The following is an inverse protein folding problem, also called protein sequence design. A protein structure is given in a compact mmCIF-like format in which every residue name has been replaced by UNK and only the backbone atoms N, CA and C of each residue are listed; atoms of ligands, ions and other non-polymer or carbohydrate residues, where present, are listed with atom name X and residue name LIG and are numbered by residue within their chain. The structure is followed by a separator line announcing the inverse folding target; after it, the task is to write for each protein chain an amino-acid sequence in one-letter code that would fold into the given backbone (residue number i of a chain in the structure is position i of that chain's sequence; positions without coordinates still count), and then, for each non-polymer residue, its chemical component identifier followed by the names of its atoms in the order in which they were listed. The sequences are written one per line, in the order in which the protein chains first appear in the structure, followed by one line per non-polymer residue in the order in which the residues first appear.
data_IF_244422173929
#
_entry.id   IF_244422173929
#
_cell.length_a   1.000
_cell.length_b   1.000
_cell.length_c   1.000
_cell.angle_alpha   90.00
_cell.angle_beta   90.00
_cell.angle_gamma   90.00
#
_symmetry.space_group_name_H-M   'P 1'
#
loop_
_entity.id
_entity.type
_entity.pdbx_description
1 polymer ?
#
# COMPACT_ATOMS: atom_id res chain seq x y z
N UNK A 1 -11.55 -7.73 28.30
CA UNK A 1 -12.30 -6.47 27.27
C UNK A 1 -10.92 -6.33 25.99
N UNK A 2 -11.31 -6.29 25.19
CA UNK A 2 -9.84 -6.18 23.97
C UNK A 2 -10.15 -4.59 24.07
N UNK A 3 -8.36 -4.26 24.20
CA UNK A 3 -7.74 -2.99 24.24
C UNK A 3 -7.84 -2.55 22.51
N UNK A 4 -8.03 -1.81 21.96
CA UNK A 4 -7.30 -1.36 20.65
C UNK A 4 -6.31 -0.19 20.95
N UNK A 5 -4.91 -0.89 20.96
CA UNK A 5 -3.73 0.28 21.40
C UNK A 5 -3.61 1.43 20.03
N UNK A 6 -3.22 0.94 19.09
CA UNK A 6 -2.96 2.13 17.81
C UNK A 6 -3.56 0.89 16.38
N UNK A 7 -3.23 1.88 15.64
CA UNK A 7 -3.40 1.29 14.01
C UNK A 7 -2.39 0.40 13.79
N UNK A 8 -2.72 -0.63 13.12
CA UNK A 8 -1.66 -1.36 12.37
C UNK A 8 -1.49 -1.43 11.02
N UNK A 9 -2.14 -0.93 10.05
CA UNK A 9 -1.89 -0.97 8.52
C UNK A 9 -3.23 -0.07 8.25
N UNK A 10 -2.94 0.26 6.90
CA UNK A 10 -4.43 0.69 6.33
C UNK A 10 -4.71 -0.19 4.87
N UNK A 11 -5.60 -0.16 4.23
CA UNK A 11 -5.89 -0.97 2.83
C UNK A 11 -6.18 0.22 1.79
N UNK A 12 -5.64 0.59 0.75
CA UNK A 12 -6.37 1.67 -0.46
C UNK A 12 -6.85 0.96 -1.76
N UNK A 13 -7.45 1.22 -2.23
CA UNK A 13 -7.74 1.02 -3.57
C UNK A 13 -7.61 2.63 -4.55
N UNK A 14 -6.58 2.06 -5.50
CA UNK A 14 -6.18 3.49 -6.79
C UNK A 14 -6.51 2.75 -7.71
N UNK A 15 -6.98 3.86 -8.72
CA UNK A 15 -7.02 3.49 -9.87
C UNK A 15 -5.12 3.46 -11.06
N UNK A 16 -4.86 4.04 -10.36
CA UNK A 16 -2.84 4.19 -11.07
C UNK A 16 -2.15 3.62 -9.96
N UNK A 17 -1.53 2.51 -10.41
CA UNK A 17 -0.28 1.86 -9.52
C UNK A 17 0.67 2.63 -9.70
N UNK A 18 0.85 2.62 -10.75
CA UNK A 18 2.44 3.25 -10.87
C UNK A 18 2.43 4.73 -10.20
N UNK A 19 1.19 5.53 -10.38
CA UNK A 19 1.36 7.07 -9.39
C UNK A 19 1.34 7.00 -8.54
N UNK A 20 0.45 6.14 -7.86
CA UNK A 20 0.79 5.41 -6.23
C UNK A 20 1.80 5.42 -5.69
N UNK A 21 2.38 4.28 -6.21
CA UNK A 21 3.58 3.64 -5.71
C UNK A 21 4.64 4.79 -5.80
N UNK A 22 5.05 5.67 -6.61
CA UNK A 22 5.91 7.31 -6.73
C UNK A 22 5.61 7.85 -5.69
N UNK A 23 4.47 7.76 -5.38
CA UNK A 23 3.64 9.01 -4.44
C UNK A 23 4.31 8.47 -3.03
N UNK A 24 3.79 6.87 -2.57
CA UNK A 24 4.50 6.85 -1.73
C UNK A 24 5.52 6.43 -0.87
N UNK A 25 6.65 5.68 -2.34
CA UNK A 25 7.98 5.70 -2.11
C UNK A 25 8.88 6.78 -2.57
N UNK A 26 8.08 7.59 -3.46
CA UNK A 26 9.41 8.76 -3.38
C UNK A 26 9.16 9.97 -3.00
N UNK A 27 7.89 10.47 -3.15
CA UNK A 27 7.60 11.46 -2.17
C UNK A 27 7.55 11.41 -1.29
N UNK A 28 7.13 10.25 -0.26
CA UNK A 28 6.87 10.26 1.23
C UNK A 28 7.63 9.33 1.63
N UNK A 29 8.83 8.73 1.10
CA UNK A 29 9.82 7.77 1.72
C UNK A 29 9.92 6.92 1.74
N UNK A 30 8.35 6.58 1.54
CA UNK A 30 8.16 5.11 2.48
C UNK A 30 8.99 4.29 1.75
N UNK A 31 9.54 3.06 2.93
CA UNK A 31 10.18 1.97 2.11
C UNK A 31 8.87 0.77 1.55
N UNK A 32 9.42 0.03 0.51
CA UNK A 32 8.09 -1.06 -0.30
C UNK A 32 8.76 -2.50 0.75
N UNK A 33 7.62 -2.98 1.28
CA UNK A 33 7.74 -3.56 2.61
C UNK A 33 7.60 -4.91 1.42
N UNK A 34 6.64 -5.11 0.50
CA UNK A 34 6.31 -6.46 -0.12
C UNK A 34 5.32 -5.81 -1.11
N UNK A 35 5.63 -6.63 -2.41
CA UNK A 35 5.16 -6.19 -3.75
C UNK A 35 4.75 -7.77 -4.25
N UNK A 36 3.09 -7.67 -5.02
CA UNK A 36 2.68 -8.65 -5.14
C UNK A 36 1.84 -8.39 -6.78
N UNK A 37 2.24 -9.21 -7.70
CA UNK A 37 1.40 -8.97 -9.08
C UNK A 37 0.59 -9.89 -9.68
N UNK A 38 -0.59 -9.96 -10.08
CA UNK A 38 -1.35 -10.85 -10.17
C UNK A 38 -1.64 -11.13 -11.37
N UNK A 39 -1.36 -11.35 -12.37
CA UNK A 39 -0.86 -11.27 -13.78
C UNK A 39 -2.91 -11.96 -14.32
N UNK A 40 -3.73 -12.50 -13.63
CA UNK A 40 -4.74 -12.59 -14.22
C UNK A 40 -6.03 -11.55 -13.74
N UNK A 41 -5.60 -10.63 -13.22
CA UNK A 41 -6.52 -9.63 -12.55
C UNK A 41 -5.39 -8.15 -13.57
N UNK A 42 -4.51 -8.40 -13.68
CA UNK A 42 -3.64 -6.94 -14.08
C UNK A 42 -3.39 -6.42 -12.80
N UNK A 43 -3.14 -6.77 -11.57
CA UNK A 43 -3.53 -5.95 -10.27
C UNK A 43 -1.97 -7.22 -9.43
#
# INVERSE_FOLDING_TARGET
MLNINKLHHASIICSDYAKSKTFYKEVLGLPVIRETYRAERNS
#
